data_IF_026909947916
#
_entry.id   IF_026909947916
#
_cell.length_a   1.000
_cell.length_b   1.000
_cell.length_c   1.000
_cell.angle_alpha   90.00
_cell.angle_beta   90.00
_cell.angle_gamma   90.00
#
_symmetry.space_group_name_H-M   'P 1'
#
loop_
_entity.id
_entity.type
_entity.pdbx_description
1 polymer ?
#
# COMPACT_ATOMS: atom_id res chain seq x y z
N UNK A 1 32.08 -18.01 8.48
CA UNK A 1 31.80 -16.51 9.06
C UNK A 1 30.25 -15.76 8.47
N UNK A 2 29.16 -16.35 9.55
CA UNK A 2 27.93 -15.93 8.62
C UNK A 2 28.03 -14.22 9.48
N UNK A 3 28.03 -13.32 8.49
CA UNK A 3 27.57 -12.14 8.64
C UNK A 3 26.06 -12.18 8.93
N UNK A 4 26.02 -11.83 10.37
CA UNK A 4 24.66 -11.90 11.11
C UNK A 4 23.50 -10.63 10.38
N UNK A 5 22.86 -10.56 9.97
CA UNK A 5 22.04 -9.24 9.92
C UNK A 5 21.73 -8.40 11.10
N UNK A 6 22.24 -6.95 11.16
CA UNK A 6 22.37 -6.35 12.16
C UNK A 6 20.90 -6.58 13.02
N UNK A 7 20.31 -6.19 13.99
CA UNK A 7 18.88 -6.19 14.66
C UNK A 7 18.04 -5.36 14.44
N UNK A 8 18.78 -4.23 14.23
CA UNK A 8 18.28 -2.89 13.41
C UNK A 8 17.80 -2.67 12.11
N UNK A 9 18.55 -3.88 11.34
CA UNK A 9 18.23 -4.03 9.98
C UNK A 9 16.65 -4.88 9.92
N UNK A 10 16.93 -5.72 10.94
CA UNK A 10 15.65 -7.08 10.95
C UNK A 10 14.26 -6.40 11.20
N UNK A 11 14.52 -5.49 12.48
CA UNK A 11 13.24 -4.37 12.88
C UNK A 11 13.04 -3.42 11.93
N UNK A 12 13.94 -3.15 11.11
CA UNK A 12 13.39 -2.05 9.93
C UNK A 12 12.75 -2.57 8.88
N UNK A 13 12.69 -3.88 8.53
CA UNK A 13 12.75 -5.00 7.34
C UNK A 13 11.17 -5.69 7.83
N UNK A 14 11.27 -5.79 8.99
CA UNK A 14 9.49 -6.28 9.91
C UNK A 14 8.25 -4.64 9.35
N UNK A 15 9.44 -3.76 9.77
CA UNK A 15 8.07 -2.47 9.64
C UNK A 15 8.15 -2.10 8.38
N UNK A 16 9.03 -2.08 7.30
CA UNK A 16 8.80 -2.14 5.79
C UNK A 16 7.59 -3.39 4.99
N UNK A 17 7.97 -4.31 5.84
CA UNK A 17 6.88 -5.43 5.46
C UNK A 17 5.59 -5.25 5.92
N UNK A 18 5.45 -5.33 7.21
CA UNK A 18 4.28 -4.64 7.31
C UNK A 18 3.47 -3.11 6.70
N UNK A 19 3.98 -2.57 6.84
CA UNK A 19 3.56 -1.31 5.96
C UNK A 19 2.93 -2.10 4.65
N UNK A 20 3.74 -2.53 3.76
CA UNK A 20 3.37 -3.22 2.64
C UNK A 20 2.33 -3.99 2.48
N UNK A 21 1.70 -4.86 3.48
CA UNK A 21 0.86 -5.73 3.84
C UNK A 21 -0.56 -4.87 4.38
N UNK A 22 0.30 -3.67 5.50
CA UNK A 22 -1.55 -2.86 5.11
C UNK A 22 -1.88 -1.84 3.89
N UNK A 23 -0.69 -1.12 3.29
CA UNK A 23 -1.51 -0.95 2.19
C UNK A 23 -1.81 -1.66 1.34
N UNK A 24 -1.46 -3.14 0.83
CA UNK A 24 -1.76 -3.92 0.49
C UNK A 24 -3.65 -3.92 0.73
N UNK A 25 -3.61 -4.37 2.07
CA UNK A 25 -5.14 -4.37 2.48
C UNK A 25 -6.16 -3.59 2.11
N UNK A 26 -5.62 -2.20 2.38
CA UNK A 26 -6.17 -1.17 1.72
C UNK A 26 -6.75 -0.92 0.07
N UNK A 27 -5.32 -0.96 -0.62
CA UNK A 27 -5.67 -0.94 -2.33
C UNK A 27 -6.50 -2.44 -2.32
N UNK A 28 -6.50 -3.55 -1.63
CA UNK A 28 -7.43 -4.70 -2.18
C UNK A 28 -8.63 -4.12 -1.54
N UNK A 29 -9.14 -4.31 -0.77
CA UNK A 29 -10.33 -4.17 0.10
C UNK A 29 -11.14 -2.86 0.36
N UNK A 30 -10.45 -1.85 0.52
CA UNK A 30 -10.95 -0.54 0.60
C UNK A 30 -10.84 0.52 -0.36
N UNK A 31 -10.03 0.25 -1.67
CA UNK A 31 -10.03 0.59 -2.83
C UNK A 31 -10.52 0.11 -3.79
N UNK A 32 -10.74 -1.39 -3.76
CA UNK A 32 -11.67 -1.92 -4.59
C UNK A 32 -10.81 -2.78 -5.59
N UNK A 33 -9.10 -2.81 -5.71
CA UNK A 33 -8.61 -3.98 -6.21
C UNK A 33 -9.75 -4.95 -6.53
N UNK A 34 -9.71 -5.84 -5.85
CA UNK A 34 -10.35 -6.98 -6.22
C UNK A 34 -12.30 -6.85 -6.63
N UNK A 35 -12.41 -5.64 -7.02
CA UNK A 35 -14.30 -5.48 -7.03
C UNK A 35 -14.27 -5.56 -9.18
N UNK A 36 -13.00 -5.82 -9.53
CA UNK A 36 -13.45 -5.64 -11.11
C UNK A 36 -14.22 -7.42 -11.56
N UNK A 37 -14.97 -7.09 -12.07
CA UNK A 37 -16.08 -7.97 -12.70
C UNK A 37 -15.83 -8.33 -14.27
N UNK A 38 -15.49 -7.68 -14.85
CA UNK A 38 -15.08 -7.43 -16.13
C UNK A 38 -14.17 -8.66 -17.18
N UNK A 39 -14.27 -8.93 -18.07
CA UNK A 39 -13.60 -10.00 -18.42
C UNK A 39 -12.30 -9.33 -19.47
N UNK A 40 -12.25 -8.17 -19.72
CA UNK A 40 -11.41 -7.45 -21.08
C UNK A 40 -10.31 -6.87 -20.07
N UNK A 41 -8.91 -7.03 -20.87
CA UNK A 41 -7.91 -6.94 -20.20
C UNK A 41 -7.75 -4.97 -20.04
N UNK A 42 -7.94 -4.71 -21.01
CA UNK A 42 -8.26 -3.05 -21.01
C UNK A 42 -9.03 -2.35 -20.11
N UNK A 43 -10.31 -3.27 -19.79
CA UNK A 43 -11.11 -2.80 -18.85
C UNK A 43 -10.29 -2.81 -17.10
N UNK A 44 -9.73 -4.42 -16.94
CA UNK A 44 -8.85 -4.51 -16.12
C UNK A 44 -7.84 -3.77 -15.42
N UNK A 45 -7.25 -3.39 -16.95
CA UNK A 45 -5.82 -2.47 -16.48
C UNK A 45 -5.86 -0.96 -16.02
N UNK A 46 -7.35 -0.47 -16.83
CA UNK A 46 -7.98 0.92 -16.28
C UNK A 46 -8.36 0.77 -14.50
N UNK A 47 -8.96 -0.27 -14.69
CA UNK A 47 -9.10 -0.38 -13.21
C UNK A 47 -8.26 -0.18 -12.07
N UNK A 48 -7.52 -1.31 -11.83
CA UNK A 48 -5.92 -1.28 -11.88
C UNK A 48 -5.23 0.04 -11.26
N UNK A 49 -5.10 0.65 -12.81
CA UNK A 49 -4.74 1.90 -12.71
C UNK A 49 -5.25 2.70 -11.78
N UNK A 50 -6.86 2.97 -11.85
CA UNK A 50 -7.45 3.98 -10.95
C UNK A 50 -7.23 3.65 -9.15
N UNK A 51 -7.21 2.23 -8.70
CA UNK A 51 -7.25 1.81 -7.56
C UNK A 51 -5.58 2.12 -7.07
N UNK A 52 -4.73 1.84 -7.92
CA UNK A 52 -3.36 2.29 -7.68
C UNK A 52 -3.23 4.11 -7.26
N UNK A 53 -3.55 4.81 -8.48
CA UNK A 53 -3.37 6.23 -8.28
C UNK A 53 -4.25 6.97 -6.84
N UNK A 54 -5.42 5.87 -6.69
CA UNK A 54 -6.21 6.11 -5.38
C UNK A 54 -5.33 5.97 -4.19
N UNK A 55 -4.65 4.74 -4.24
CA UNK A 55 -3.40 4.13 -3.03
C UNK A 55 -2.70 5.12 -3.02
N UNK A 56 -1.66 5.82 -4.37
CA UNK A 56 -0.93 7.26 -4.11
C UNK A 56 -1.18 8.03 -3.86
N UNK A 57 -2.93 8.48 -4.27
CA UNK A 57 -3.05 9.90 -3.36
C UNK A 57 -3.21 9.20 -1.75
N UNK A 58 -4.19 8.54 -1.59
CA UNK A 58 -4.16 8.35 0.20
C UNK A 58 -2.41 8.59 0.87
N UNK A 59 -1.26 7.70 0.12
CA UNK A 59 -0.56 8.01 0.71
C UNK A 59 0.26 9.11 0.76
N UNK A 60 -0.08 10.14 0.10
CA UNK A 60 0.55 11.63 -0.08
C UNK A 60 -0.29 11.94 1.34
N UNK A 61 -1.68 11.86 1.69
CA UNK A 61 -2.49 12.22 2.41
C UNK A 61 -1.81 12.40 3.72
N UNK A 62 -1.33 11.13 3.72
CA UNK A 62 -0.79 10.33 4.70
C UNK A 62 1.10 11.27 5.36
N UNK A 63 1.22 11.37 4.11
CA UNK A 63 2.75 12.32 4.18
C UNK A 63 2.39 13.84 4.57
N UNK A 64 1.45 14.40 4.14
CA UNK A 64 0.97 15.96 4.39
C UNK A 64 -0.32 16.08 5.05
N UNK A 65 -0.54 15.24 6.24
CA UNK A 65 -2.38 15.37 6.59
C UNK A 65 -2.93 17.03 6.85
N UNK A 66 -4.14 17.25 5.97
CA UNK A 66 -4.44 18.43 6.63
C UNK A 66 -5.10 18.66 7.45
N UNK A 67 -5.01 17.90 8.78
CA UNK A 67 -5.32 18.04 10.16
C UNK A 67 -4.69 17.32 10.82
N UNK A 68 -3.85 18.15 11.57
CA UNK A 68 -3.40 17.10 12.59
C UNK A 68 -3.95 16.15 13.55
N UNK A 69 -3.02 15.25 13.81
CA UNK A 69 -3.95 13.90 14.58
C UNK A 69 -4.36 14.50 16.10
N UNK A 70 -5.76 13.53 16.16
CA UNK A 70 -6.92 14.24 17.35
C UNK A 70 -5.29 13.86 18.62
N UNK A 71 -5.68 14.69 19.48
CA UNK A 71 -5.00 14.56 20.50
C UNK A 71 -5.61 13.65 21.85
#
# INVERSE_FOLDING_TARGET
MSIGTPPKTLVRLAKVRWRIEHDYRELKHGLGLDHFIGRAYIGWHRHVTFTVIAQAFSTLLRLDPKADAPT
#
